data_IF_357830499438
#
_entry.id   IF_357830499438
#
_cell.length_a   1.000
_cell.length_b   1.000
_cell.length_c   1.000
_cell.angle_alpha   90.00
_cell.angle_beta   90.00
_cell.angle_gamma   90.00
#
_symmetry.space_group_name_H-M   'P 1'
#
loop_
_entity.id
_entity.type
_entity.pdbx_description
1 polymer ?
#
# COMPACT_ATOMS: atom_id res chain seq x y z
N UNK A 1 -16.52 -22.61 -5.62
CA UNK A 1 -16.29 -22.55 -4.66
C UNK A 1 -17.70 -20.98 -4.15
N UNK A 2 -18.24 -21.39 -3.20
CA UNK A 2 -19.40 -20.39 -3.09
C UNK A 2 -18.40 -19.19 -2.16
N UNK A 3 -19.28 -18.48 -2.60
CA UNK A 3 -19.45 -16.45 -1.48
C UNK A 3 -18.94 -16.51 -0.57
N UNK A 4 -19.35 -17.46 0.06
CA UNK A 4 -19.37 -17.50 2.03
C UNK A 4 -17.88 -18.44 2.15
N UNK A 5 -17.00 -19.63 1.43
CA UNK A 5 -15.85 -19.64 1.28
C UNK A 5 -15.04 -18.65 0.66
N UNK A 6 -14.97 -18.02 0.11
CA UNK A 6 -13.89 -16.74 -0.66
C UNK A 6 -13.84 -15.74 0.80
N UNK A 7 -15.18 -15.54 1.22
CA UNK A 7 -15.35 -13.98 2.02
C UNK A 7 -14.11 -14.88 3.60
N UNK A 8 -14.58 -16.25 3.79
CA UNK A 8 -13.92 -17.28 5.41
C UNK A 8 -12.70 -17.07 4.79
N UNK A 9 -12.05 -17.37 3.60
CA UNK A 9 -10.65 -17.19 2.83
C UNK A 9 -9.83 -15.64 3.00
N UNK A 10 -10.57 -14.59 2.73
CA UNK A 10 -10.16 -13.89 2.98
C UNK A 10 -9.70 -13.04 4.02
N UNK A 11 -10.79 -13.39 4.90
CA UNK A 11 -10.57 -13.18 6.61
C UNK A 11 -9.40 -13.88 7.46
N UNK A 12 -9.35 -15.40 6.79
CA UNK A 12 -8.79 -16.27 7.00
C UNK A 12 -7.16 -15.43 7.29
N UNK A 13 -7.04 -15.27 5.90
CA UNK A 13 -5.42 -14.56 5.52
C UNK A 13 -5.44 -13.15 5.89
N UNK A 14 -6.07 -12.53 6.58
CA UNK A 14 -6.27 -11.13 7.28
C UNK A 14 -5.45 -11.54 8.67
N UNK A 15 -7.07 -12.39 9.15
CA UNK A 15 -6.07 -12.69 10.65
C UNK A 15 -5.32 -13.07 10.92
N UNK A 16 -4.68 -14.04 9.95
CA UNK A 16 -4.19 -15.23 10.22
C UNK A 16 -2.81 -15.77 9.05
N UNK A 17 -2.56 -14.65 8.90
CA UNK A 17 -1.43 -14.23 7.55
C UNK A 17 -0.20 -15.32 7.66
N UNK A 18 0.29 -15.27 8.77
CA UNK A 18 1.38 -16.17 9.04
C UNK A 18 1.74 -17.81 8.72
N UNK A 19 0.57 -17.69 9.20
CA UNK A 19 0.01 -20.04 9.00
C UNK A 19 -0.53 -19.99 7.64
N UNK A 20 -1.53 -19.55 6.88
CA UNK A 20 -1.63 -19.37 5.55
C UNK A 20 -0.22 -19.33 4.18
N UNK A 21 0.51 -17.91 4.73
CA UNK A 21 1.84 -18.21 3.88
C UNK A 21 2.64 -19.37 4.39
N UNK A 22 2.61 -19.75 5.25
CA UNK A 22 3.78 -21.25 5.40
C UNK A 22 3.45 -22.04 4.65
N UNK A 23 1.71 -22.46 5.18
CA UNK A 23 1.39 -23.10 4.51
C UNK A 23 1.55 -23.71 2.85
N UNK A 24 1.13 -22.37 2.41
CA UNK A 24 1.15 -21.60 0.99
C UNK A 24 2.61 -22.29 0.29
N UNK A 25 3.71 -21.79 1.10
CA UNK A 25 5.14 -22.12 0.56
C UNK A 25 5.73 -23.62 0.79
N UNK A 26 4.78 -24.44 1.87
CA UNK A 26 5.02 -25.60 1.90
C UNK A 26 4.67 -26.48 0.89
N UNK A 27 3.16 -26.24 0.63
CA UNK A 27 2.82 -26.98 -0.84
C UNK A 27 3.33 -26.41 -2.27
N UNK A 28 4.50 -26.36 -2.33
CA UNK A 28 5.56 -25.64 -3.17
C UNK A 28 4.60 -24.48 -4.32
N UNK A 29 4.68 -24.01 -3.86
CA UNK A 29 3.64 -22.91 -4.55
C UNK A 29 3.73 -22.63 -5.93
N UNK A 30 2.77 -23.67 -6.77
CA UNK A 30 2.67 -23.66 -8.05
C UNK A 30 1.54 -22.85 -8.80
N UNK A 31 1.37 -22.20 -9.80
CA UNK A 31 0.19 -21.53 -10.84
C UNK A 31 -0.61 -22.11 -10.91
N UNK A 32 -1.23 -23.70 -10.45
CA UNK A 32 -2.48 -24.08 -9.96
C UNK A 32 -2.55 -24.30 -8.88
N UNK A 33 -2.00 -23.72 -7.68
CA UNK A 33 -2.43 -23.27 -6.28
C UNK A 33 -2.79 -21.95 -5.70
N UNK A 34 -2.48 -21.00 -6.73
CA UNK A 34 -2.87 -19.37 -6.82
C UNK A 34 -4.36 -19.32 -5.99
N UNK A 35 -4.40 -18.89 -5.11
CA UNK A 35 -6.17 -18.47 -5.02
C UNK A 35 -6.56 -17.01 -5.84
N UNK A 36 -6.51 -17.45 -6.76
CA UNK A 36 -6.47 -16.13 -7.28
C UNK A 36 -8.22 -15.10 -6.80
N UNK A 37 -9.29 -15.61 -6.89
CA UNK A 37 -10.29 -14.64 -5.84
C UNK A 37 -9.63 -13.86 -4.86
N UNK A 38 -8.90 -14.50 -4.11
CA UNK A 38 -8.16 -13.93 -2.84
C UNK A 38 -7.17 -13.04 -3.31
N UNK A 39 -6.12 -13.42 -4.18
CA UNK A 39 -5.56 -12.68 -4.49
C UNK A 39 -5.63 -11.03 -5.31
N UNK A 40 -6.66 -11.20 -6.09
CA UNK A 40 -7.84 -10.22 -6.51
C UNK A 40 -8.48 -9.59 -5.61
N UNK A 41 -9.30 -10.22 -4.76
CA UNK A 41 -9.59 -8.98 -3.67
C UNK A 41 -8.79 -8.09 -2.55
N UNK A 42 -7.26 -8.83 -2.58
CA UNK A 42 -6.13 -8.12 -1.87
C UNK A 42 -5.85 -7.16 -2.76
N UNK A 43 -5.34 -7.44 -3.83
CA UNK A 43 -5.35 -6.29 -4.89
C UNK A 43 -6.05 -4.92 -4.60
N UNK A 44 -7.37 -5.65 -4.92
CA UNK A 44 -8.39 -4.38 -4.81
C UNK A 44 -8.73 -3.45 -3.52
N UNK A 45 -8.29 -3.94 -2.17
CA UNK A 45 -8.16 -3.80 -1.17
C UNK A 45 -7.19 -2.92 -1.15
N UNK A 46 -5.81 -2.68 -1.60
CA UNK A 46 -5.13 -1.79 -1.59
C UNK A 46 -4.80 -1.14 -2.24
N UNK A 47 -5.69 -1.25 -3.49
CA UNK A 47 -5.96 -0.05 -4.92
C UNK A 47 -6.70 0.85 -4.81
N UNK A 48 -8.38 0.65 -3.53
CA UNK A 48 -9.07 0.87 -3.01
C UNK A 48 -8.66 1.79 -2.02
N UNK A 49 -8.05 1.47 -0.91
CA UNK A 49 -7.99 1.90 0.15
C UNK A 49 -6.71 3.08 -0.46
N UNK A 50 -5.75 2.92 -1.21
CA UNK A 50 -4.64 3.96 -1.63
C UNK A 50 -5.42 5.14 -2.97
N UNK A 51 -6.22 4.87 -3.24
CA UNK A 51 -6.76 6.06 -4.28
C UNK A 51 -7.94 6.38 -3.46
N UNK A 52 -8.75 6.00 -2.17
CA UNK A 52 -9.83 6.67 -1.70
C UNK A 52 -9.24 7.59 -0.80
N UNK A 53 -7.79 7.04 0.05
CA UNK A 53 -6.68 7.93 0.64
C UNK A 53 -6.01 9.04 -0.14
N UNK A 54 -5.74 8.89 -1.55
CA UNK A 54 -5.59 9.92 -2.12
C UNK A 54 -6.18 10.81 -2.41
N UNK A 55 -7.64 10.42 -2.95
CA UNK A 55 -8.47 10.95 -3.20
C UNK A 55 -8.82 11.97 -1.91
N UNK A 56 -9.02 11.57 -0.74
CA UNK A 56 -9.31 11.76 0.93
C UNK A 56 -8.31 13.55 0.75
N UNK A 57 -7.19 13.32 0.49
CA UNK A 57 -6.14 14.18 0.46
C UNK A 57 -6.33 15.38 -0.51
N UNK A 58 -6.77 15.20 -1.71
CA UNK A 58 -7.08 15.80 -2.48
C UNK A 58 -8.12 16.78 -2.35
N UNK A 59 -9.53 15.78 -1.88
CA UNK A 59 -10.22 16.91 -1.55
C UNK A 59 -10.20 17.95 -0.28
N UNK A 60 -9.39 17.58 0.85
CA UNK A 60 -8.98 18.39 1.64
C UNK A 60 -8.29 19.81 1.12
N UNK A 61 -7.06 19.17 0.30
CA UNK A 61 -6.40 20.37 -0.76
C UNK A 61 -7.23 20.95 -1.49
N UNK A 62 -8.04 20.70 -2.08
CA UNK A 62 -8.84 21.44 -3.31
C UNK A 62 -9.70 22.13 -2.40
N UNK A 63 -10.37 21.64 -1.47
CA UNK A 63 -11.24 22.77 -0.62
C UNK A 63 -10.41 24.05 -0.75
N UNK A 64 -9.42 24.64 -0.71
CA UNK A 64 -8.47 25.65 -0.62
C UNK A 64 -8.41 26.35 -1.69
N UNK A 65 -8.37 25.62 -3.23
CA UNK A 65 -8.02 26.09 -4.38
C UNK A 65 -9.22 26.00 -5.27
N UNK A 66 -10.04 25.15 -5.05
CA UNK A 66 -11.42 24.31 -5.96
C UNK A 66 -10.81 24.58 -7.52
N UNK A 67 -9.35 23.42 -7.54
CA UNK A 67 -8.53 23.12 -8.51
C UNK A 67 -8.70 21.28 -8.94
N UNK A 68 -9.62 20.89 -9.86
CA UNK A 68 -9.49 19.37 -10.25
C UNK A 68 -8.41 18.97 -10.52
N UNK A 69 -6.94 19.66 -10.81
CA UNK A 69 -6.16 19.91 -11.15
C UNK A 69 -5.19 18.85 -10.02
N UNK A 70 -5.21 20.11 -9.46
CA UNK A 70 -4.79 19.49 -7.71
C UNK A 70 -5.17 17.86 -6.80
N UNK A 71 -6.54 18.25 -7.40
CA UNK A 71 -6.95 16.51 -6.91
C UNK A 71 -6.62 15.14 -7.64
N UNK A 72 -6.32 15.00 -8.82
CA UNK A 72 -5.85 14.66 -9.46
C UNK A 72 -4.26 14.22 -9.74
N UNK A 73 -3.43 15.25 -9.12
CA UNK A 73 -2.14 15.33 -8.84
C UNK A 73 -1.79 14.48 -7.38
N UNK A 74 -2.30 14.86 -7.03
CA UNK A 74 -2.33 14.42 -5.36
C UNK A 74 -2.64 13.22 -5.61
N UNK A 75 -3.66 12.58 -6.39
CA UNK A 75 -3.85 10.98 -6.31
C UNK A 75 -3.21 10.45 -7.49
N UNK A 76 -2.83 10.91 -8.57
CA UNK A 76 -1.51 9.97 -9.42
C UNK A 76 -0.65 9.99 -8.67
N UNK A 77 0.17 10.92 -7.87
CA UNK A 77 1.47 10.66 -7.47
C UNK A 77 1.59 9.80 -6.23
N UNK A 78 0.18 9.76 -5.13
CA UNK A 78 -0.14 8.17 -4.67
C UNK A 78 0.08 7.51 -4.71
N UNK A 79 -0.83 7.16 -5.73
CA UNK A 79 -1.55 5.95 -6.57
C UNK A 79 -0.50 5.23 -7.20
N UNK A 80 0.10 5.99 -7.99
CA UNK A 80 0.61 5.09 -9.33
C UNK A 80 2.53 4.72 -8.60
N UNK A 81 2.86 5.73 -8.12
CA UNK A 81 4.14 5.23 -7.94
C UNK A 81 4.14 4.32 -6.15
N UNK A 82 3.33 4.22 -6.00
CA UNK A 82 2.77 2.85 -4.63
C UNK A 82 3.30 1.83 -5.65
N UNK A 83 1.97 2.00 -6.16
CA UNK A 83 1.58 0.55 -7.06
C UNK A 83 3.05 0.06 -7.65
N UNK A 84 3.38 0.21 -8.52
CA UNK A 84 4.85 0.29 -8.86
C UNK A 84 6.25 0.32 -8.26
N UNK A 85 6.14 0.77 -7.15
CA UNK A 85 7.18 0.54 -6.14
C UNK A 85 7.45 -0.98 -5.15
N UNK A 86 5.86 -1.35 -5.22
CA UNK A 86 5.62 -2.94 -4.58
C UNK A 86 6.02 -3.67 -5.56
N UNK A 87 5.26 -3.54 -7.41
CA UNK A 87 6.38 -4.52 -8.29
C UNK A 87 7.76 -4.53 -8.19
N UNK A 88 8.82 -3.76 -8.23
CA UNK A 88 10.00 -3.83 -8.21
C UNK A 88 10.53 -4.07 -6.87
N UNK A 89 9.75 -3.92 -5.48
CA UNK A 89 10.43 -4.49 -4.33
C UNK A 89 9.89 -5.69 -4.64
N UNK A 90 8.81 -6.57 -4.73
CA UNK A 90 8.48 -7.95 -4.85
C UNK A 90 9.64 -8.43 -5.93
N UNK A 91 9.85 -8.22 -6.69
CA UNK A 91 11.04 -8.77 -8.02
C UNK A 91 12.41 -8.81 -6.98
N UNK A 92 12.86 -7.81 -6.54
CA UNK A 92 14.17 -7.53 -5.78
C UNK A 92 14.18 -8.26 -4.53
N UNK A 93 13.09 -8.72 -4.05
CA UNK A 93 12.69 -9.35 -2.65
C UNK A 93 12.95 -10.76 -2.99
N UNK A 94 12.30 -11.09 -4.22
CA UNK A 94 12.35 -12.34 -4.58
C UNK A 94 13.81 -12.96 -4.98
N UNK A 95 14.84 -12.05 -5.68
CA UNK A 95 16.16 -11.87 -6.36
C UNK A 95 17.26 -12.35 -4.51
N UNK A 96 16.81 -11.72 -3.55
CA UNK A 96 17.62 -11.25 -2.41
C UNK A 96 17.79 -12.77 -1.29
N UNK A 97 16.23 -12.89 -1.14
CA UNK A 97 15.44 -13.82 -0.30
C UNK A 97 15.61 -14.96 -0.42
N UNK A 98 15.77 -15.33 -2.17
CA UNK A 98 15.85 -16.88 -3.33
C UNK A 98 14.23 -17.08 -2.73
N UNK A 99 12.92 -16.54 -2.28
CA UNK A 99 11.53 -16.76 -2.03
C UNK A 99 11.15 -17.22 -3.17
N UNK A 100 10.14 -18.65 -3.21
CA UNK A 100 9.13 -18.73 -4.37
C UNK A 100 8.61 -16.93 -4.83
N UNK A 101 8.49 -16.89 -5.78
CA UNK A 101 7.96 -15.74 -6.19
C UNK A 101 6.69 -15.76 -6.01
N UNK A 102 5.87 -16.15 -6.05
CA UNK A 102 4.66 -16.46 -6.14
C UNK A 102 3.70 -16.20 -4.63
N UNK A 103 4.96 -16.53 -3.41
CA UNK A 103 5.03 -16.54 -2.06
C UNK A 103 5.52 -15.16 -2.10
N UNK A 104 6.43 -14.25 -2.72
CA UNK A 104 6.81 -13.28 -2.55
C UNK A 104 5.30 -12.21 -2.84
N UNK A 105 4.90 -12.72 -4.00
CA UNK A 105 3.92 -11.67 -4.27
C UNK A 105 2.47 -12.15 -3.50
N UNK A 106 2.48 -13.04 -2.65
CA UNK A 106 1.33 -13.29 -1.10
C UNK A 106 1.45 -12.47 -0.18
N UNK A 107 3.03 -12.33 -0.16
CA UNK A 107 3.51 -11.52 1.30
C UNK A 107 3.04 -10.16 0.89
N UNK A 108 3.24 -9.88 -0.18
CA UNK A 108 3.46 -8.37 -0.38
C UNK A 108 1.69 -8.09 -0.89
N UNK A 109 1.27 -9.28 -1.17
CA UNK A 109 -0.53 -8.26 -1.05
C UNK A 109 -1.34 -8.07 -0.45
N UNK A 110 -1.00 -9.37 0.73
CA UNK A 110 -1.20 -9.18 2.22
C UNK A 110 -1.27 -8.23 2.75
N UNK A 111 0.48 -7.50 2.99
CA UNK A 111 0.80 -6.61 3.31
C UNK A 111 0.24 -5.16 2.99
N UNK A 112 0.00 -4.96 1.65
CA UNK A 112 -0.74 -4.20 0.57
C UNK A 112 -2.43 -3.99 1.15
N UNK A 113 -2.80 -4.95 1.23
CA UNK A 113 -4.50 -4.88 1.23
C UNK A 113 -4.16 -4.61 2.96
N UNK A 114 -3.65 -4.45 4.32
CA UNK A 114 -3.48 -4.04 5.42
C UNK A 114 -3.77 -2.84 5.23
N UNK A 115 -2.67 -2.51 4.67
CA UNK A 115 -2.16 -1.04 4.36
C UNK A 115 -3.32 -0.33 3.81
N UNK A 116 -3.68 -0.84 2.64
CA UNK A 116 -4.74 -0.44 2.27
C UNK A 116 -6.09 -0.16 3.30
N UNK A 117 -6.29 -0.89 3.73
CA UNK A 117 -8.00 -0.60 5.27
C UNK A 117 -7.09 0.08 6.03
N UNK A 118 -5.95 0.57 6.36
CA UNK A 118 -5.75 1.61 7.22
C UNK A 118 -5.93 2.87 6.68
N UNK A 119 -5.12 3.22 5.41
CA UNK A 119 -5.55 4.18 4.87
C UNK A 119 -6.78 4.33 4.38
N UNK A 120 -7.97 3.32 4.42
CA UNK A 120 -8.94 3.71 4.33
C UNK A 120 -9.67 4.86 5.40
N UNK A 121 -9.46 4.18 6.71
CA UNK A 121 -9.62 4.60 7.94
C UNK A 121 -9.12 6.33 7.94
N UNK A 122 -7.63 6.52 7.69
CA UNK A 122 -7.26 7.61 7.39
C UNK A 122 -7.89 8.67 6.21
N UNK A 123 -8.44 8.00 5.32
CA UNK A 123 -9.19 8.57 4.64
C UNK A 123 -10.94 9.08 4.81
N UNK A 124 -11.35 8.86 6.31
CA UNK A 124 -12.33 8.89 7.21
C UNK A 124 -11.90 9.84 7.74
N UNK A 125 -11.27 9.95 8.45
CA UNK A 125 -10.41 11.18 9.24
C UNK A 125 -10.09 12.49 8.86
N UNK A 126 -9.51 12.38 7.03
CA UNK A 126 -9.44 13.54 6.52
C UNK A 126 -10.52 14.23 6.07
N UNK A 127 -11.84 13.22 5.47
CA UNK A 127 -13.24 14.14 5.22
C UNK A 127 -13.57 14.35 6.72
N UNK A 128 -13.92 14.08 7.68
CA UNK A 128 -13.93 14.44 9.20
C UNK A 128 -13.85 16.00 9.22
N UNK A 129 -12.32 15.60 9.49
CA UNK A 129 -11.41 17.12 9.65
C UNK A 129 -11.91 18.14 8.76
N UNK A 130 -11.63 17.63 7.28
CA UNK A 130 -11.95 18.71 5.96
C UNK A 130 -13.47 19.11 6.08
N UNK A 131 -14.91 18.22 6.66
CA UNK A 131 -15.66 19.05 7.31
C UNK A 131 -16.28 19.93 8.46
N UNK A 132 -15.16 20.16 9.37
CA UNK A 132 -15.75 20.39 10.44
C UNK A 132 -14.64 22.10 11.10
N UNK A 133 -13.71 22.17 10.05
CA UNK A 133 -12.65 23.10 10.46
C UNK A 133 -12.61 24.22 9.16
N UNK A 134 -12.10 25.62 9.39
CA UNK A 134 -12.23 26.66 8.22
C UNK A 134 -10.72 26.39 7.93
N UNK A 135 -11.24 26.21 6.45
CA UNK A 135 -10.39 25.92 5.51
C UNK A 135 -8.56 26.58 5.45
N UNK A 136 -8.36 27.51 6.45
CA UNK A 136 -7.00 27.95 6.62
C UNK A 136 -6.52 27.39 7.69
N UNK A 137 -6.70 27.04 8.62
CA UNK A 137 -6.14 26.28 9.89
C UNK A 137 -6.17 24.56 9.68
N UNK A 138 -6.65 24.25 8.52
CA UNK A 138 -6.69 22.56 8.09
C UNK A 138 -5.66 21.85 7.26
N UNK A 139 -4.96 23.03 6.36
CA UNK A 139 -3.94 22.51 5.90
C UNK A 139 -3.04 22.39 6.37
N UNK A 140 -1.63 23.17 7.08
CA UNK A 140 -0.43 23.10 8.17
C UNK A 140 -1.46 21.51 8.91
N UNK A 141 -2.40 21.72 9.57
CA UNK A 141 -2.18 20.61 10.44
C UNK A 141 -2.74 19.09 9.88
N UNK A 142 -3.18 18.96 8.46
CA UNK A 142 -3.78 17.97 7.62
C UNK A 142 -2.12 17.70 7.48
N UNK A 143 -1.83 18.12 6.80
CA UNK A 143 -0.17 17.96 6.07
C UNK A 143 0.68 17.03 7.66
N UNK A 144 0.83 17.48 8.70
CA UNK A 144 1.59 17.52 9.57
C UNK A 144 1.03 15.91 10.15
N UNK A 145 -0.18 15.79 10.33
CA UNK A 145 -1.31 14.64 10.63
C UNK A 145 -0.96 13.89 9.59
N UNK A 146 -1.49 13.55 8.70
CA UNK A 146 -1.14 13.00 7.83
C UNK A 146 0.64 12.20 7.35
N UNK A 147 1.35 13.21 7.52
CA UNK A 147 2.98 12.63 7.33
C UNK A 147 2.99 11.52 8.39
N UNK A 148 3.01 12.15 9.38
CA UNK A 148 2.83 11.05 10.64
C UNK A 148 2.08 10.22 10.84
N UNK A 149 0.80 9.99 10.62
CA UNK A 149 -0.24 8.69 10.08
C UNK A 149 0.73 8.15 9.25
N UNK A 150 1.35 8.61 7.93
CA UNK A 150 2.23 7.92 6.84
C UNK A 150 3.54 7.05 7.21
N UNK A 151 4.30 7.94 7.62
CA UNK A 151 5.35 7.04 8.83
C UNK A 151 4.85 6.24 9.57
N UNK A 152 3.90 6.29 10.73
CA UNK A 152 3.37 5.22 11.46
C UNK A 152 3.12 4.17 10.93
N UNK A 153 1.99 4.02 9.80
CA UNK A 153 1.77 2.97 9.04
C UNK A 153 2.59 2.50 8.04
N UNK A 154 3.68 2.91 7.91
CA UNK A 154 5.31 2.76 7.12
C UNK A 154 5.60 1.51 8.26
N UNK A 155 6.19 1.68 9.55
CA UNK A 155 6.34 1.31 10.12
C UNK A 155 5.72 0.22 11.02
N UNK A 156 4.28 0.24 10.51
CA UNK A 156 3.56 -1.02 10.79
C UNK A 156 3.19 -1.50 10.22
N UNK A 157 3.60 -1.44 8.89
CA UNK A 157 3.50 -2.27 7.31
C UNK A 157 5.12 -3.09 7.63
N UNK A 158 6.15 -2.32 7.81
CA UNK A 158 7.63 -2.88 7.42
C UNK A 158 7.39 -3.71 9.02
N UNK A 159 7.29 -3.55 9.89
CA UNK A 159 7.13 -4.76 11.04
C UNK A 159 6.05 -6.07 10.94
N UNK A 160 5.04 -5.53 10.45
CA UNK A 160 4.05 -6.98 9.64
C UNK A 160 4.78 -7.55 8.99
N UNK A 161 5.22 -6.77 7.40
CA UNK A 161 5.93 -7.77 6.60
C UNK A 161 7.14 -8.53 7.05
N UNK A 162 7.86 -7.88 7.73
CA UNK A 162 9.13 -8.49 8.94
C UNK A 162 8.73 -9.44 9.26
N UNK A 163 7.80 -9.85 10.07
CA UNK A 163 7.06 -10.88 11.20
C UNK A 163 6.44 -12.15 9.88
N UNK A 164 6.05 -11.75 8.74
CA UNK A 164 5.35 -12.79 7.80
C UNK A 164 7.07 -13.02 7.45
N UNK A 165 8.24 -12.55 7.38
CA UNK A 165 9.54 -12.96 6.14
C UNK A 165 10.20 -13.80 7.13
N UNK A 166 9.85 -13.59 8.62
CA UNK A 166 10.52 -13.98 9.97
C UNK A 166 9.67 -15.59 9.72
N UNK A 167 8.28 -15.71 9.65
CA UNK A 167 7.70 -16.90 10.01
C UNK A 167 8.22 -17.84 8.48
N UNK A 168 8.67 -17.01 7.57
CA UNK A 168 9.08 -18.28 6.39
C UNK A 168 10.78 -18.10 6.39
N UNK A 169 11.00 -18.09 7.17
CA UNK A 169 12.90 -18.59 7.76
C UNK A 169 13.71 -17.00 7.24
N UNK A 170 12.98 -16.26 6.78
CA UNK A 170 13.91 -15.30 5.73
C UNK A 170 14.49 -13.96 6.85
N UNK A 171 16.26 -14.06 6.89
CA UNK A 171 16.30 -13.05 7.68
C UNK A 171 16.08 -11.43 7.94
N UNK A 172 15.79 -11.04 9.28
CA UNK A 172 15.01 -9.57 9.28
C UNK A 172 15.71 -8.52 8.96
N UNK A 173 16.65 -8.51 8.87
CA UNK A 173 17.91 -7.48 8.32
C UNK A 173 17.71 -7.42 6.46
N UNK A 174 17.57 -8.83 5.91
CA UNK A 174 17.50 -8.66 4.32
C UNK A 174 16.14 -7.92 3.98
N UNK A 175 14.80 -8.20 4.65
CA UNK A 175 14.17 -7.59 5.08
C UNK A 175 13.59 -6.07 4.70
N UNK A 176 14.48 -5.62 6.05
CA UNK A 176 13.80 -4.09 6.55
C UNK A 176 14.98 -3.74 5.47
N UNK A 177 16.06 -4.00 4.75
CA UNK A 177 16.67 -3.61 3.76
C UNK A 177 16.17 -3.39 2.39
N UNK A 178 15.87 -4.45 1.98
CA UNK A 178 15.12 -4.74 1.06
C UNK A 178 13.78 -3.30 0.70
N UNK A 179 13.00 -2.91 2.33
CA UNK A 179 12.07 -2.17 2.50
C UNK A 179 12.39 -1.15 2.72
N UNK A 180 13.51 -0.56 2.87
CA UNK A 180 13.92 1.31 3.24
C UNK A 180 14.47 1.26 2.32
N UNK A 181 15.61 0.79 1.23
CA UNK A 181 16.32 0.98 0.01
C UNK A 181 15.28 0.77 -0.58
N UNK A 182 14.44 -0.38 -1.47
CA UNK A 182 14.09 -0.48 -2.61
C UNK A 182 12.53 -0.11 -2.95
N UNK A 183 12.07 -0.08 -1.64
CA UNK A 183 10.33 0.21 -1.57
C UNK A 183 10.05 1.38 -0.77
N UNK A 184 10.35 2.21 -0.64
CA UNK A 184 10.69 3.36 0.05
C UNK A 184 11.45 4.57 -1.13
N UNK A 185 12.64 3.58 -1.62
CA UNK A 185 13.43 4.48 -2.24
C UNK A 185 13.01 4.70 -3.77
N UNK A 186 12.34 3.55 -4.19
CA UNK A 186 11.46 3.28 -5.80
C UNK A 186 10.35 4.30 -5.48
N UNK A 187 9.78 4.21 -4.44
CA UNK A 187 8.41 5.18 -4.28
C UNK A 187 9.17 6.83 -4.20
N UNK A 188 9.77 7.32 -3.35
CA UNK A 188 10.54 8.33 -3.84
C UNK A 188 10.66 8.84 -5.46
N UNK A 189 11.29 8.18 -5.56
CA UNK A 189 12.00 8.29 -7.50
C UNK A 189 10.88 8.22 -8.02
N UNK A 190 9.96 7.36 -7.67
CA UNK A 190 9.12 7.53 -8.83
C UNK A 190 7.70 8.72 -8.66
N UNK A 191 7.81 9.38 -7.69
CA UNK A 191 6.86 10.66 -7.34
C UNK A 191 7.97 11.47 -7.57
N UNK A 192 9.02 11.11 -7.94
CA UNK A 192 9.48 12.78 -7.97
C UNK A 192 9.55 12.69 -9.70
N UNK A 193 9.54 11.25 -10.49
CA UNK A 193 9.07 11.52 -11.64
C UNK A 193 7.91 12.28 -12.50
N UNK A 194 6.54 11.13 -11.47
CA UNK A 194 5.37 11.69 -11.92
C UNK A 194 4.69 13.55 -11.86
N UNK A 195 5.83 13.61 -10.38
CA UNK A 195 5.16 15.30 -10.32
C UNK A 195 5.53 15.89 -10.98
N UNK A 196 6.90 16.15 -11.67
CA UNK A 196 8.15 16.69 -12.46
C UNK A 196 7.70 16.50 -13.76
N UNK A 197 7.04 15.47 -14.41
CA UNK A 197 6.36 14.94 -15.57
C UNK A 197 5.11 15.58 -16.03
N UNK A 198 3.85 15.72 -14.96
CA UNK A 198 2.92 16.56 -14.58
C UNK A 198 2.85 17.71 -14.47
N UNK A 199 3.93 18.39 -13.82
CA UNK A 199 4.44 19.57 -13.39
C UNK A 199 4.87 20.41 -15.46
N UNK A 200 5.40 19.81 -16.35
CA UNK A 200 5.72 20.17 -17.30
C UNK A 200 5.01 20.04 -18.19
N UNK A 201 3.64 18.91 -18.26
CA UNK A 201 2.67 18.74 -18.92
C UNK A 201 1.36 20.04 -18.63
N UNK A 202 1.41 20.45 -17.70
CA UNK A 202 0.26 21.21 -16.85
C UNK A 202 0.77 22.95 -17.34
N UNK A 203 2.57 23.10 -17.23
CA UNK A 203 2.64 24.35 -17.80
C UNK A 203 2.47 24.38 -18.91
N UNK A 204 2.43 23.69 -19.92
CA UNK A 204 2.60 23.86 -21.49
C UNK A 204 0.77 24.03 -21.71
#
# INVERSE_FOLDING_TARGET
>A
MSFVEEVRQIRNSLLRPKEQLVNFNAQAATTKTIPYGLWICLALLAVIGTTTYGASLGYVYSSRFLNPLVLLWVTAVLTGPAGISWLIFGLVLTWFTRLNPLTGCYVCLITMAYGGMILMLASLVNLVMGMSRPAMTVAEDICGFNEIFLIILDVLMAWFFTAQMRALGKPIWKTLTAWVIVLNGSFLLLSVLVSTTLLAALGS
#
